data_IF_609013919746
#
_entry.id   IF_609013919746
#
_cell.length_a   1.000
_cell.length_b   1.000
_cell.length_c   1.000
_cell.angle_alpha   90.00
_cell.angle_beta   90.00
_cell.angle_gamma   90.00
#
_symmetry.space_group_name_H-M   'P 1'
#
loop_
_entity.id
_entity.type
_entity.pdbx_description
1 polymer ?
2 non-polymer ?
3 water ?
#
# COMPACT_ATOMS: atom_id res chain seq x y z
N UNK A 1 -17.55 -3.03 0.21
CA UNK A 1 -16.51 -3.41 -0.69
C UNK A 1 -15.44 -2.37 -0.73
N UNK A 2 -14.20 -2.82 -0.71
CA UNK A 2 -13.05 -1.95 -0.75
C UNK A 2 -12.21 -2.39 -1.93
N UNK A 3 -11.76 -1.43 -2.75
CA UNK A 3 -10.95 -1.74 -3.92
C UNK A 3 -9.90 -0.66 -4.13
N UNK A 4 -8.76 -1.08 -4.67
CA UNK A 4 -7.71 -0.14 -4.96
C UNK A 4 -8.08 0.67 -6.21
N UNK A 5 -7.26 1.66 -6.51
CA UNK A 5 -7.32 2.29 -7.82
C UNK A 5 -6.83 1.29 -8.88
N UNK A 6 -7.16 1.57 -10.13
CA UNK A 6 -6.71 0.75 -11.23
C UNK A 6 -5.30 1.17 -11.57
N UNK A 7 -4.40 0.20 -11.73
CA UNK A 7 -3.00 0.43 -12.04
C UNK A 7 -2.70 -0.17 -13.40
N UNK A 8 -2.36 0.68 -14.39
CA UNK A 8 -2.05 0.21 -15.72
C UNK A 8 -2.66 1.10 -16.77
N UNK A 9 -2.93 0.56 -17.95
CA UNK A 9 -3.40 1.34 -19.07
C UNK A 9 -4.61 0.75 -19.76
N UNK A 10 -5.00 1.36 -20.87
CA UNK A 10 -6.31 1.09 -21.48
C UNK A 10 -6.33 0.01 -22.55
N UNK A 11 -5.22 -0.66 -22.82
CA UNK A 11 -5.20 -1.72 -23.81
C UNK A 11 -5.91 -2.97 -23.33
N UNK A 12 -5.98 -3.95 -24.22
CA UNK A 12 -6.60 -5.22 -23.89
C UNK A 12 -8.10 -5.13 -23.66
N UNK A 13 -8.64 -6.19 -23.06
CA UNK A 13 -10.05 -6.29 -22.74
C UNK A 13 -10.22 -6.39 -21.23
N UNK A 14 -11.29 -5.79 -20.71
CA UNK A 14 -11.59 -5.84 -19.29
C UNK A 14 -11.94 -7.25 -18.85
N UNK A 15 -11.48 -7.62 -17.65
CA UNK A 15 -11.93 -8.82 -16.96
C UNK A 15 -12.27 -8.47 -15.52
N UNK A 16 -13.05 -9.34 -14.88
CA UNK A 16 -13.46 -9.12 -13.50
C UNK A 16 -13.80 -10.47 -12.88
N UNK A 17 -13.09 -10.86 -11.82
CA UNK A 17 -13.32 -12.13 -11.15
C UNK A 17 -14.38 -12.07 -10.04
N UNK A 18 -15.12 -10.97 -9.94
CA UNK A 18 -16.10 -10.78 -8.87
C UNK A 18 -17.01 -12.00 -8.68
N UNK A 19 -17.60 -12.49 -9.75
CA UNK A 19 -18.56 -13.59 -9.61
C UNK A 19 -17.87 -14.89 -9.20
N UNK A 20 -16.73 -15.17 -9.82
CA UNK A 20 -16.02 -16.41 -9.53
C UNK A 20 -15.54 -16.44 -8.07
N UNK A 21 -15.32 -15.28 -7.46
CA UNK A 21 -14.87 -15.23 -6.07
C UNK A 21 -15.91 -15.76 -5.09
N UNK A 22 -17.17 -15.89 -5.50
CA UNK A 22 -18.14 -16.51 -4.61
C UNK A 22 -17.83 -17.98 -4.32
N UNK A 23 -16.88 -18.59 -5.06
CA UNK A 23 -16.40 -19.92 -4.74
C UNK A 23 -15.63 -19.99 -3.44
N UNK A 24 -14.92 -18.93 -3.06
CA UNK A 24 -14.17 -18.97 -1.84
C UNK A 24 -12.89 -18.16 -1.92
N UNK A 25 -12.04 -18.38 -0.92
CA UNK A 25 -10.76 -17.70 -0.82
C UNK A 25 -9.90 -18.05 -2.02
N UNK A 26 -9.02 -17.11 -2.39
CA UNK A 26 -7.97 -17.43 -3.33
C UNK A 26 -7.08 -18.52 -2.71
N UNK A 27 -6.88 -19.60 -3.46
CA UNK A 27 -6.08 -20.73 -3.01
C UNK A 27 -4.81 -20.94 -3.83
N UNK A 28 -4.64 -20.17 -4.89
CA UNK A 28 -3.50 -20.40 -5.78
C UNK A 28 -3.30 -19.19 -6.66
N UNK A 29 -2.03 -18.84 -6.89
CA UNK A 29 -1.63 -17.82 -7.85
C UNK A 29 -0.92 -18.53 -8.98
N UNK A 30 -1.32 -18.27 -10.23
CA UNK A 30 -0.54 -18.69 -11.38
C UNK A 30 -0.25 -17.46 -12.21
N UNK A 31 1.00 -17.28 -12.59
CA UNK A 31 1.41 -16.16 -13.41
C UNK A 31 2.42 -16.67 -14.41
N UNK A 32 2.64 -15.88 -15.45
CA UNK A 32 3.70 -16.13 -16.40
C UNK A 32 4.63 -14.93 -16.31
N UNK A 33 5.91 -15.19 -16.17
CA UNK A 33 6.86 -14.21 -15.69
C UNK A 33 8.13 -14.24 -16.52
N UNK A 34 8.53 -13.06 -16.99
CA UNK A 34 9.80 -12.89 -17.69
C UNK A 34 10.38 -11.55 -17.22
N UNK A 35 10.84 -10.69 -18.13
CA UNK A 35 11.20 -9.36 -17.68
C UNK A 35 9.97 -8.58 -17.21
N UNK A 36 8.78 -8.97 -17.68
CA UNK A 36 7.51 -8.44 -17.21
C UNK A 36 6.59 -9.61 -16.90
N UNK A 37 5.49 -9.29 -16.20
CA UNK A 37 4.42 -10.25 -15.97
C UNK A 37 3.55 -10.34 -17.22
N UNK A 38 3.38 -11.53 -17.78
CA UNK A 38 2.56 -11.67 -18.99
C UNK A 38 1.16 -12.23 -18.80
N UNK A 39 0.86 -12.93 -17.71
CA UNK A 39 -0.54 -13.27 -17.40
C UNK A 39 -0.69 -13.52 -15.92
N UNK A 40 -1.93 -13.42 -15.45
CA UNK A 40 -2.30 -13.83 -14.10
C UNK A 40 -3.57 -14.68 -14.15
N UNK A 41 -3.63 -15.66 -13.28
CA UNK A 41 -4.76 -16.58 -13.21
C UNK A 41 -4.86 -17.06 -11.77
N UNK A 42 -5.85 -16.56 -11.04
CA UNK A 42 -6.05 -16.97 -9.66
C UNK A 42 -7.09 -18.08 -9.56
N UNK A 43 -6.96 -18.89 -8.51
CA UNK A 43 -7.94 -19.94 -8.21
C UNK A 43 -8.77 -19.54 -7.01
N UNK A 44 -10.10 -19.55 -7.17
CA UNK A 44 -11.05 -19.18 -6.13
C UNK A 44 -11.68 -20.47 -5.63
N UNK A 45 -11.39 -20.81 -4.38
CA UNK A 45 -11.71 -22.15 -3.93
C UNK A 45 -11.02 -23.14 -4.84
N UNK A 46 -11.78 -23.99 -5.50
CA UNK A 46 -11.19 -24.94 -6.43
C UNK A 46 -11.20 -24.49 -7.88
N UNK A 47 -11.73 -23.30 -8.20
CA UNK A 47 -12.03 -22.93 -9.57
C UNK A 47 -11.05 -21.86 -10.06
N UNK A 48 -10.34 -22.17 -11.14
CA UNK A 48 -9.46 -21.21 -11.79
C UNK A 48 -10.26 -20.21 -12.62
N UNK A 49 -9.79 -18.97 -12.64
CA UNK A 49 -10.25 -18.02 -13.65
C UNK A 49 -9.69 -18.42 -15.02
N UNK A 50 -10.14 -17.70 -16.04
CA UNK A 50 -9.46 -17.77 -17.31
C UNK A 50 -8.05 -17.22 -17.17
N UNK A 51 -7.22 -17.52 -18.15
CA UNK A 51 -5.87 -16.99 -18.21
C UNK A 51 -5.92 -15.54 -18.67
N UNK A 52 -5.70 -14.62 -17.74
CA UNK A 52 -5.79 -13.20 -18.03
C UNK A 52 -4.41 -12.72 -18.46
N UNK A 53 -4.15 -12.87 -19.77
CA UNK A 53 -2.90 -12.47 -20.39
C UNK A 53 -2.44 -13.53 -21.37
N UNK A 54 -1.34 -13.24 -22.07
CA UNK A 54 -0.75 -14.09 -23.10
C UNK A 54 -1.83 -14.74 -23.97
N UNK A 55 -2.57 -13.90 -24.69
CA UNK A 55 -3.77 -14.35 -25.37
C UNK A 55 -3.46 -15.43 -26.41
N UNK A 56 -2.33 -15.32 -27.11
CA UNK A 56 -1.99 -16.29 -28.14
C UNK A 56 -0.47 -16.39 -28.26
N UNK A 57 -0.01 -17.46 -28.92
CA UNK A 57 1.42 -17.64 -29.10
C UNK A 57 2.02 -16.61 -30.04
N UNK A 58 1.19 -15.96 -30.85
CA UNK A 58 1.65 -14.85 -31.68
C UNK A 58 2.14 -13.67 -30.86
N UNK A 59 1.86 -13.67 -29.56
CA UNK A 59 2.30 -12.58 -28.69
C UNK A 59 3.82 -12.48 -28.61
N UNK A 60 4.55 -13.51 -29.04
CA UNK A 60 6.01 -13.47 -29.08
C UNK A 60 6.46 -12.28 -29.92
N UNK A 61 5.55 -11.76 -30.75
CA UNK A 61 5.88 -10.66 -31.64
C UNK A 61 6.13 -9.35 -30.88
N UNK A 62 5.54 -9.20 -29.70
CA UNK A 62 5.69 -7.98 -28.92
C UNK A 62 6.33 -8.21 -27.55
N UNK A 63 6.48 -9.45 -27.11
CA UNK A 63 6.95 -9.71 -25.76
C UNK A 63 7.50 -11.12 -25.69
N UNK A 64 8.47 -11.32 -24.79
CA UNK A 64 8.85 -12.67 -24.43
C UNK A 64 7.70 -13.33 -23.68
N UNK A 65 7.60 -14.67 -23.82
CA UNK A 65 6.53 -15.41 -23.17
C UNK A 65 6.79 -15.53 -21.67
N UNK A 66 7.96 -16.04 -21.30
CA UNK A 66 8.30 -16.24 -19.92
C UNK A 66 7.98 -17.63 -19.42
N UNK A 67 8.05 -17.75 -18.10
CA UNK A 67 7.96 -19.02 -17.39
C UNK A 67 6.71 -19.00 -16.50
N UNK A 68 6.00 -20.13 -16.47
CA UNK A 68 4.84 -20.27 -15.60
C UNK A 68 5.27 -20.46 -14.16
N UNK A 69 4.75 -19.61 -13.29
CA UNK A 69 5.04 -19.58 -11.87
C UNK A 69 3.74 -19.87 -11.15
N UNK A 70 3.79 -20.79 -10.19
CA UNK A 70 2.62 -21.11 -9.36
C UNK A 70 3.00 -20.93 -7.90
N UNK A 71 2.07 -20.35 -7.15
CA UNK A 71 2.15 -20.34 -5.68
C UNK A 71 0.87 -20.95 -5.13
N UNK A 72 0.94 -22.20 -4.69
CA UNK A 72 -0.17 -22.82 -3.98
C UNK A 72 -0.26 -22.19 -2.60
N UNK A 73 -1.42 -21.64 -2.25
CA UNK A 73 -1.58 -21.03 -0.94
C UNK A 73 -2.11 -22.05 0.05
N UNK A 74 -1.60 -21.98 1.28
CA UNK A 74 -2.05 -22.90 2.30
C UNK A 74 -3.34 -22.39 2.93
N UNK A 75 -3.97 -23.26 3.71
CA UNK A 75 -5.19 -22.88 4.40
C UNK A 75 -4.92 -21.71 5.31
N UNK A 76 -5.78 -20.69 5.23
CA UNK A 76 -5.59 -19.50 6.01
C UNK A 76 -4.57 -18.53 5.47
N UNK A 77 -4.01 -18.79 4.27
CA UNK A 77 -3.04 -17.87 3.68
C UNK A 77 -3.79 -16.90 2.78
N UNK A 78 -3.55 -15.62 3.00
CA UNK A 78 -4.21 -14.55 2.25
C UNK A 78 -3.17 -13.56 1.76
N UNK A 79 -3.40 -13.02 0.56
CA UNK A 79 -2.52 -12.02 -0.05
C UNK A 79 -2.86 -10.69 0.57
N UNK A 80 -1.88 -10.08 1.23
CA UNK A 80 -2.14 -8.87 2.01
C UNK A 80 -1.52 -7.62 1.42
N UNK A 81 -0.60 -7.73 0.48
CA UNK A 81 -0.12 -6.55 -0.21
C UNK A 81 0.48 -6.94 -1.57
N UNK A 82 0.58 -5.95 -2.43
CA UNK A 82 1.17 -6.13 -3.75
C UNK A 82 2.02 -4.91 -4.07
N UNK A 83 3.27 -5.13 -4.43
CA UNK A 83 4.11 -4.05 -4.94
C UNK A 83 3.97 -4.15 -6.43
N UNK A 84 3.50 -3.09 -7.05
CA UNK A 84 3.21 -3.10 -8.48
C UNK A 84 4.02 -2.01 -9.13
N UNK A 85 4.77 -2.36 -10.17
CA UNK A 85 5.35 -1.35 -11.06
C UNK A 85 4.53 -1.36 -12.35
N UNK A 86 4.25 -0.15 -12.87
CA UNK A 86 3.29 -0.05 -13.96
C UNK A 86 3.41 1.28 -14.68
N UNK A 87 2.88 1.29 -15.89
CA UNK A 87 2.74 2.48 -16.70
C UNK A 87 1.64 2.23 -17.69
N UNK A 88 2.01 2.01 -18.96
CA UNK A 88 1.04 1.60 -19.96
C UNK A 88 0.45 0.22 -19.65
N UNK A 89 1.25 -0.64 -19.01
CA UNK A 89 0.84 -1.97 -18.60
C UNK A 89 1.29 -2.17 -17.17
N UNK A 90 0.84 -3.29 -16.58
CA UNK A 90 1.52 -3.78 -15.41
C UNK A 90 2.86 -4.32 -15.86
N UNK A 91 3.92 -3.83 -15.23
CA UNK A 91 5.28 -4.30 -15.52
C UNK A 91 5.66 -5.48 -14.63
N UNK A 92 5.60 -5.30 -13.32
CA UNK A 92 5.97 -6.34 -12.36
C UNK A 92 5.01 -6.31 -11.19
N UNK A 93 4.89 -7.46 -10.53
CA UNK A 93 4.01 -7.63 -9.35
C UNK A 93 4.75 -8.46 -8.33
N UNK A 94 4.81 -7.99 -7.07
CA UNK A 94 5.38 -8.74 -5.96
C UNK A 94 4.31 -8.89 -4.89
N UNK A 95 3.75 -10.08 -4.76
CA UNK A 95 2.75 -10.34 -3.74
C UNK A 95 3.42 -10.69 -2.41
N UNK A 96 2.78 -10.28 -1.32
CA UNK A 96 3.14 -10.71 0.01
C UNK A 96 1.87 -11.23 0.66
N UNK A 97 2.00 -12.33 1.40
CA UNK A 97 0.87 -12.92 2.11
C UNK A 97 1.09 -12.74 3.61
N UNK A 98 0.08 -13.14 4.38
CA UNK A 98 0.20 -13.18 5.83
C UNK A 98 1.13 -14.28 6.32
N UNK A 99 1.72 -15.09 5.44
CA UNK A 99 2.67 -16.12 5.83
C UNK A 99 4.05 -15.97 5.22
N UNK A 100 4.21 -15.24 4.12
CA UNK A 100 5.49 -15.21 3.44
C UNK A 100 5.47 -14.14 2.35
N UNK A 101 6.66 -13.66 2.00
CA UNK A 101 6.80 -12.87 0.79
C UNK A 101 7.00 -13.84 -0.36
N UNK A 102 6.55 -13.43 -1.53
CA UNK A 102 6.69 -14.22 -2.73
C UNK A 102 7.58 -13.50 -3.72
N UNK A 103 8.25 -14.23 -4.60
CA UNK A 103 9.15 -13.58 -5.55
C UNK A 103 8.42 -12.70 -6.54
N UNK A 104 9.10 -11.68 -7.00
CA UNK A 104 8.53 -10.77 -7.98
C UNK A 104 8.30 -11.51 -9.30
N UNK A 105 7.16 -11.25 -9.92
CA UNK A 105 6.88 -11.69 -11.28
C UNK A 105 7.15 -10.49 -12.19
N UNK A 106 8.22 -10.57 -12.98
CA UNK A 106 8.72 -9.48 -13.80
C UNK A 106 10.03 -9.01 -13.25
N UNK A 107 11.13 -9.33 -13.93
CA UNK A 107 12.43 -8.95 -13.39
C UNK A 107 12.70 -7.46 -13.53
N UNK A 108 12.03 -6.77 -14.46
CA UNK A 108 12.17 -5.31 -14.62
C UNK A 108 11.21 -4.59 -13.69
N UNK A 109 11.73 -3.62 -12.93
CA UNK A 109 10.93 -2.87 -11.99
C UNK A 109 11.21 -1.39 -12.12
N UNK A 110 11.41 -0.95 -13.35
CA UNK A 110 11.88 0.40 -13.63
C UNK A 110 10.76 1.43 -13.70
N UNK A 111 9.49 0.99 -13.77
CA UNK A 111 8.39 1.93 -13.86
C UNK A 111 7.91 2.33 -12.45
N UNK A 112 7.00 3.31 -12.42
CA UNK A 112 6.42 3.80 -11.19
C UNK A 112 5.97 2.62 -10.32
N UNK A 113 6.28 2.72 -9.04
CA UNK A 113 6.04 1.65 -8.09
C UNK A 113 5.10 2.12 -6.99
N UNK A 114 4.19 1.24 -6.60
CA UNK A 114 3.30 1.52 -5.49
C UNK A 114 3.14 0.23 -4.68
N UNK A 115 3.01 0.39 -3.38
CA UNK A 115 2.74 -0.73 -2.48
C UNK A 115 1.28 -0.65 -2.07
N UNK A 116 0.49 -1.62 -2.52
CA UNK A 116 -0.96 -1.65 -2.27
C UNK A 116 -1.19 -2.54 -1.06
N UNK A 117 -1.68 -1.97 0.04
CA UNK A 117 -2.18 -2.77 1.14
C UNK A 117 -3.55 -3.30 0.73
N UNK A 118 -3.84 -4.53 1.12
CA UNK A 118 -5.09 -5.17 0.68
C UNK A 118 -5.83 -5.60 1.93
N UNK A 119 -6.68 -4.75 2.48
CA UNK A 119 -7.18 -5.00 3.85
C UNK A 119 -8.05 -6.25 3.93
N UNK A 120 -7.76 -7.08 4.93
CA UNK A 120 -8.47 -8.32 5.10
C UNK A 120 -8.00 -9.43 4.20
N UNK A 121 -7.03 -9.15 3.33
CA UNK A 121 -6.62 -10.09 2.30
C UNK A 121 -7.33 -9.83 0.99
N UNK A 122 -6.69 -10.26 -0.09
CA UNK A 122 -7.25 -10.07 -1.42
C UNK A 122 -8.46 -10.99 -1.59
N UNK A 123 -9.57 -10.41 -2.04
CA UNK A 123 -10.78 -11.14 -2.34
C UNK A 123 -10.79 -11.57 -3.80
N UNK A 124 -10.49 -10.66 -4.72
CA UNK A 124 -10.42 -10.99 -6.13
C UNK A 124 -9.75 -9.84 -6.88
N UNK A 125 -9.45 -10.10 -8.14
CA UNK A 125 -8.87 -9.09 -9.02
C UNK A 125 -9.81 -8.80 -10.17
N UNK A 126 -9.67 -7.60 -10.70
CA UNK A 126 -10.21 -7.21 -11.99
C UNK A 126 -9.10 -6.48 -12.73
N UNK A 127 -9.31 -6.20 -14.01
CA UNK A 127 -8.30 -5.47 -14.75
C UNK A 127 -8.54 -5.59 -16.24
N UNK A 128 -7.43 -5.57 -16.99
CA UNK A 128 -7.49 -5.70 -18.44
C UNK A 128 -6.33 -6.58 -18.90
N UNK A 129 -6.53 -7.31 -20.00
CA UNK A 129 -5.54 -8.26 -20.48
C UNK A 129 -5.59 -8.36 -22.00
N UNK A 130 -4.48 -8.82 -22.55
CA UNK A 130 -4.36 -9.14 -23.95
C UNK A 130 -3.20 -10.08 -24.10
N UNK A 131 -2.16 -9.65 -24.81
CA UNK A 131 -0.92 -10.42 -24.82
C UNK A 131 -0.22 -10.33 -23.48
N UNK A 132 -0.51 -9.31 -22.69
CA UNK A 132 0.05 -9.17 -21.35
C UNK A 132 -1.04 -8.61 -20.43
N UNK A 133 -0.63 -8.11 -19.26
CA UNK A 133 -1.56 -7.60 -18.26
C UNK A 133 -1.59 -6.08 -18.41
N UNK A 134 -2.61 -5.58 -19.08
CA UNK A 134 -2.71 -4.13 -19.27
C UNK A 134 -2.94 -3.39 -17.95
N UNK A 135 -3.68 -3.98 -17.03
CA UNK A 135 -3.88 -3.31 -15.76
C UNK A 135 -4.55 -4.21 -14.75
N UNK A 136 -4.47 -3.80 -13.49
CA UNK A 136 -5.04 -4.58 -12.40
C UNK A 136 -5.66 -3.65 -11.37
N UNK A 137 -6.70 -4.18 -10.73
CA UNK A 137 -7.37 -3.55 -9.59
C UNK A 137 -7.58 -4.63 -8.55
N UNK A 138 -7.26 -4.30 -7.30
CA UNK A 138 -7.32 -5.26 -6.19
C UNK A 138 -8.53 -5.01 -5.33
N UNK A 139 -9.34 -6.05 -5.13
CA UNK A 139 -10.57 -5.97 -4.37
C UNK A 139 -10.35 -6.72 -3.07
N UNK A 140 -10.58 -6.03 -1.95
CA UNK A 140 -10.17 -6.50 -0.63
C UNK A 140 -11.33 -7.12 0.14
N UNK A 141 -11.00 -7.98 1.10
CA UNK A 141 -11.97 -8.57 2.03
C UNK A 141 -12.22 -7.58 3.18
N UNK A 142 -12.86 -6.49 2.83
CA UNK A 142 -13.10 -5.42 3.79
C UNK A 142 -14.22 -4.57 3.26
N UNK B 1 -5.07 -5.72 11.90
CA UNK B 1 -5.30 -5.63 10.48
C UNK B 1 -4.05 -5.63 9.63
N UNK B 2 -4.22 -5.61 8.32
CA UNK B 2 -3.10 -5.56 7.39
C UNK B 2 -2.33 -4.26 7.61
N UNK B 3 -1.01 -4.35 7.55
CA UNK B 3 -0.16 -3.20 7.77
C UNK B 3 0.96 -3.17 6.73
N UNK B 4 1.45 -1.96 6.48
CA UNK B 4 2.65 -1.76 5.71
C UNK B 4 3.87 -2.33 6.46
N UNK B 5 5.00 -2.34 5.77
CA UNK B 5 6.27 -2.53 6.44
C UNK B 5 6.54 -1.32 7.33
N UNK B 6 7.47 -1.53 8.26
CA UNK B 6 7.96 -0.44 9.09
C UNK B 6 8.93 0.41 8.29
N UNK B 7 8.71 1.72 8.25
CA UNK B 7 9.48 2.66 7.45
C UNK B 7 10.24 3.58 8.37
N UNK B 8 11.57 3.48 8.37
CA UNK B 8 12.38 4.27 9.25
C UNK B 8 13.45 3.47 9.97
N UNK B 9 13.86 3.96 11.14
CA UNK B 9 14.99 3.40 11.85
C UNK B 9 14.69 2.94 13.26
N UNK B 10 15.71 2.41 13.95
CA UNK B 10 15.50 1.75 15.23
C UNK B 10 15.63 2.63 16.45
N UNK B 11 15.85 3.92 16.27
CA UNK B 11 15.95 4.82 17.38
C UNK B 11 14.63 5.06 18.06
N UNK B 12 14.68 5.80 19.16
CA UNK B 12 13.48 6.19 19.87
C UNK B 12 12.79 5.00 20.52
N UNK B 13 11.53 5.22 20.88
CA UNK B 13 10.70 4.26 21.58
C UNK B 13 9.50 3.92 20.71
N UNK B 14 9.04 2.68 20.81
CA UNK B 14 7.89 2.24 20.04
C UNK B 14 6.61 2.90 20.55
N UNK B 15 5.69 3.17 19.61
CA UNK B 15 4.33 3.57 19.91
C UNK B 15 3.40 2.78 19.00
N UNK B 16 2.14 2.67 19.39
CA UNK B 16 1.15 1.95 18.59
C UNK B 16 -0.23 2.47 18.95
N UNK B 17 -0.92 3.08 17.99
CA UNK B 17 -2.24 3.64 18.23
C UNK B 17 -3.37 2.61 18.09
N UNK B 18 -3.06 1.31 18.02
CA UNK B 18 -4.11 0.30 17.79
C UNK B 18 -5.26 0.44 18.78
N UNK B 19 -4.96 0.48 20.08
CA UNK B 19 -6.04 0.52 21.05
C UNK B 19 -6.81 1.82 20.94
N UNK B 20 -6.10 2.90 20.71
CA UNK B 20 -6.69 4.22 20.57
C UNK B 20 -7.65 4.28 19.40
N UNK B 21 -7.37 3.52 18.32
CA UNK B 21 -8.18 3.56 17.12
C UNK B 21 -9.54 2.95 17.31
N UNK B 22 -9.74 2.18 18.38
CA UNK B 22 -11.09 1.71 18.69
C UNK B 22 -12.06 2.86 18.91
N UNK B 23 -11.55 4.07 19.18
CA UNK B 23 -12.40 5.23 19.43
C UNK B 23 -12.97 5.87 18.17
N UNK B 24 -12.54 5.48 16.98
CA UNK B 24 -13.18 6.01 15.80
C UNK B 24 -12.22 6.17 14.64
N UNK B 25 -12.81 6.53 13.51
CA UNK B 25 -12.07 6.92 12.31
C UNK B 25 -11.14 8.09 12.61
N UNK B 26 -10.04 8.17 11.86
CA UNK B 26 -9.17 9.34 11.99
C UNK B 26 -9.95 10.57 11.55
N UNK B 27 -10.01 11.57 12.44
CA UNK B 27 -10.70 12.81 12.17
C UNK B 27 -9.76 14.01 12.08
N UNK B 28 -8.49 13.86 12.44
CA UNK B 28 -7.58 15.00 12.47
C UNK B 28 -6.17 14.47 12.33
N UNK B 29 -5.34 15.23 11.62
CA UNK B 29 -3.91 14.98 11.50
C UNK B 29 -3.21 16.22 12.00
N UNK B 30 -2.29 16.07 12.95
CA UNK B 30 -1.43 17.16 13.39
C UNK B 30 0.01 16.74 13.23
N UNK B 31 0.83 17.60 12.63
CA UNK B 31 2.23 17.32 12.46
C UNK B 31 3.00 18.58 12.77
N UNK B 32 4.32 18.43 12.99
CA UNK B 32 5.27 19.54 13.18
C UNK B 32 6.20 19.36 11.98
N UNK B 33 6.43 20.43 11.22
CA UNK B 33 7.00 20.31 9.89
C UNK B 33 8.03 21.40 9.67
N UNK B 34 9.28 20.98 9.44
CA UNK B 34 10.34 21.85 8.94
C UNK B 34 10.88 21.24 7.65
N UNK B 35 12.21 21.15 7.48
CA UNK B 35 12.71 20.37 6.36
C UNK B 35 12.39 18.89 6.52
N UNK B 36 12.10 18.46 7.75
CA UNK B 36 11.66 17.11 8.03
C UNK B 36 10.42 17.20 8.91
N UNK B 37 9.67 16.09 8.98
CA UNK B 37 8.56 15.98 9.90
C UNK B 37 9.10 15.59 11.27
N UNK B 38 8.82 16.39 12.29
CA UNK B 38 9.36 16.10 13.62
C UNK B 38 8.35 15.55 14.61
N UNK B 39 7.04 15.62 14.36
CA UNK B 39 6.12 14.78 15.13
C UNK B 39 4.83 14.56 14.34
N UNK B 40 4.10 13.55 14.77
CA UNK B 40 2.77 13.27 14.24
C UNK B 40 1.85 12.93 15.39
N UNK B 41 0.59 13.33 15.27
CA UNK B 41 -0.42 13.11 16.31
C UNK B 41 -1.78 13.07 15.63
N UNK B 42 -2.43 11.93 15.59
CA UNK B 42 -3.73 11.78 14.97
C UNK B 42 -4.83 11.81 16.04
N UNK B 43 -6.04 12.09 15.60
CA UNK B 43 -7.22 11.96 16.43
C UNK B 43 -8.11 10.85 15.88
N UNK B 44 -8.56 9.98 16.77
CA UNK B 44 -9.38 8.83 16.44
C UNK B 44 -10.74 9.08 17.06
N UNK B 45 -11.71 9.39 16.22
CA UNK B 45 -12.98 9.88 16.73
C UNK B 45 -12.73 11.22 17.41
N UNK B 46 -12.97 11.26 18.73
CA UNK B 46 -12.73 12.44 19.54
C UNK B 46 -11.50 12.31 20.42
N UNK B 47 -10.72 11.26 20.24
CA UNK B 47 -9.62 10.93 21.15
C UNK B 47 -8.30 11.20 20.47
N UNK B 48 -7.52 12.11 21.05
CA UNK B 48 -6.19 12.41 20.56
C UNK B 48 -5.17 11.43 21.09
N UNK B 49 -4.15 11.15 20.29
CA UNK B 49 -2.99 10.43 20.79
C UNK B 49 -2.03 11.40 21.48
N UNK B 50 -1.03 10.81 22.11
CA UNK B 50 0.11 11.57 22.56
C UNK B 50 0.83 12.15 21.34
N UNK B 51 1.71 13.12 21.58
CA UNK B 51 2.54 13.67 20.52
C UNK B 51 3.70 12.71 20.23
N UNK B 52 3.70 12.09 19.05
CA UNK B 52 4.75 11.14 18.68
C UNK B 52 5.87 11.89 17.97
N UNK B 53 6.81 12.41 18.76
CA UNK B 53 7.93 13.18 18.25
C UNK B 53 8.18 14.40 19.11
N UNK B 54 9.24 15.13 18.76
CA UNK B 54 9.67 16.34 19.46
C UNK B 54 9.55 16.18 20.97
N UNK B 55 10.31 15.21 21.49
CA UNK B 55 10.21 14.82 22.90
C UNK B 55 10.49 16.00 23.82
N UNK B 56 11.37 16.92 23.42
CA UNK B 56 11.72 18.04 24.28
C UNK B 56 12.35 19.14 23.45
N UNK B 57 12.44 20.33 24.04
CA UNK B 57 12.94 21.49 23.31
C UNK B 57 14.44 21.43 23.05
N UNK B 58 15.20 20.65 23.81
CA UNK B 58 16.62 20.53 23.48
C UNK B 58 16.84 19.72 22.21
N UNK B 59 15.80 19.12 21.66
CA UNK B 59 15.92 18.42 20.39
C UNK B 59 16.37 19.35 19.28
N UNK B 60 16.22 20.66 19.48
CA UNK B 60 16.67 21.64 18.52
C UNK B 60 18.17 21.55 18.27
N UNK B 61 18.92 20.91 19.16
CA UNK B 61 20.34 20.75 18.92
C UNK B 61 20.62 19.80 17.77
N UNK B 62 19.67 18.91 17.45
CA UNK B 62 19.92 17.80 16.57
C UNK B 62 19.09 17.81 15.30
N UNK B 63 18.12 18.71 15.20
CA UNK B 63 17.40 18.99 13.95
C UNK B 63 16.65 20.30 14.13
N UNK B 64 16.09 20.81 13.04
CA UNK B 64 15.16 21.93 13.17
C UNK B 64 13.85 21.44 13.80
N UNK B 65 13.01 22.40 14.19
CA UNK B 65 11.76 22.10 14.89
C UNK B 65 10.56 22.08 13.94
N UNK B 66 10.20 23.22 13.39
CA UNK B 66 9.13 23.30 12.43
C UNK B 66 7.89 24.00 12.98
N UNK B 67 6.91 24.10 12.10
CA UNK B 67 5.63 24.71 12.40
C UNK B 67 4.58 23.66 12.62
N UNK B 68 3.58 23.98 13.40
CA UNK B 68 2.48 23.05 13.71
C UNK B 68 1.44 23.15 12.60
N UNK B 69 1.15 22.00 11.98
CA UNK B 69 0.19 21.90 10.89
C UNK B 69 -0.96 21.00 11.33
N UNK B 70 -2.18 21.48 11.17
CA UNK B 70 -3.38 20.76 11.53
C UNK B 70 -4.27 20.61 10.30
N UNK B 71 -4.70 19.38 10.02
CA UNK B 71 -5.69 19.10 9.00
C UNK B 71 -6.87 18.39 9.63
N UNK B 72 -8.05 18.99 9.53
CA UNK B 72 -9.27 18.39 10.03
C UNK B 72 -9.94 17.65 8.88
N UNK B 73 -10.22 16.37 9.09
CA UNK B 73 -10.83 15.54 8.08
C UNK B 73 -12.35 15.61 8.27
N UNK B 74 -13.08 15.61 7.17
CA UNK B 74 -14.52 15.63 7.29
C UNK B 74 -15.05 14.21 7.49
N UNK B 75 -16.33 14.12 7.85
CA UNK B 75 -16.97 12.83 7.97
C UNK B 75 -16.89 12.11 6.63
N UNK B 76 -16.48 10.85 6.68
CA UNK B 76 -16.31 10.09 5.44
C UNK B 76 -15.03 10.36 4.69
N UNK B 77 -14.16 11.23 5.19
CA UNK B 77 -12.86 11.47 4.57
C UNK B 77 -11.82 10.57 5.21
N UNK B 78 -11.04 9.89 4.38
CA UNK B 78 -10.04 8.99 4.93
C UNK B 78 -8.83 8.98 4.03
N UNK B 79 -7.71 8.64 4.64
CA UNK B 79 -6.40 8.68 4.01
C UNK B 79 -6.20 7.43 3.16
N UNK B 80 -6.03 7.62 1.84
CA UNK B 80 -5.91 6.51 0.92
C UNK B 80 -4.51 6.33 0.37
N UNK B 81 -3.60 7.27 0.64
CA UNK B 81 -2.23 7.14 0.19
C UNK B 81 -1.32 7.92 1.12
N UNK B 82 -0.11 7.40 1.32
CA UNK B 82 0.94 8.08 2.06
C UNK B 82 2.22 7.89 1.28
N UNK B 83 2.83 8.99 0.86
CA UNK B 83 4.17 8.98 0.28
C UNK B 83 5.13 9.39 1.38
N UNK B 84 6.03 8.50 1.75
CA UNK B 84 6.96 8.69 2.85
C UNK B 84 8.38 8.64 2.29
N UNK B 85 9.18 9.66 2.61
CA UNK B 85 10.62 9.53 2.41
C UNK B 85 11.27 9.26 3.77
N UNK B 86 12.27 8.38 3.79
CA UNK B 86 12.76 7.86 5.06
C UNK B 86 14.11 7.17 4.90
N UNK B 87 14.80 7.07 6.03
CA UNK B 87 16.04 6.34 6.13
C UNK B 87 16.26 5.96 7.58
N UNK B 88 17.21 6.61 8.23
CA UNK B 88 17.38 6.48 9.66
C UNK B 88 16.14 6.96 10.40
N UNK B 89 15.45 7.97 9.87
CA UNK B 89 14.21 8.48 10.41
C UNK B 89 13.21 8.63 9.28
N UNK B 90 11.95 8.87 9.63
CA UNK B 90 11.04 9.45 8.66
C UNK B 90 11.49 10.86 8.38
N UNK B 91 11.61 11.20 7.09
CA UNK B 91 11.98 12.55 6.66
C UNK B 91 10.75 13.39 6.31
N UNK B 92 9.91 12.89 5.39
CA UNK B 92 8.72 13.63 4.96
C UNK B 92 7.54 12.68 4.80
N UNK B 93 6.33 13.25 4.95
CA UNK B 93 5.07 12.52 4.87
C UNK B 93 4.11 13.33 4.00
N UNK B 94 3.63 12.74 2.91
CA UNK B 94 2.59 13.35 2.08
C UNK B 94 1.34 12.47 2.09
N UNK B 95 0.28 12.94 2.74
CA UNK B 95 -0.97 12.22 2.81
C UNK B 95 -1.95 12.68 1.74
N UNK B 96 -2.66 11.72 1.15
CA UNK B 96 -3.74 11.99 0.21
C UNK B 96 -4.98 11.30 0.74
N UNK B 97 -6.11 12.01 0.69
CA UNK B 97 -7.38 11.44 1.10
C UNK B 97 -8.27 11.22 -0.11
N UNK B 98 -9.42 10.59 0.14
CA UNK B 98 -10.45 10.43 -0.89
C UNK B 98 -11.04 11.77 -1.33
N UNK B 99 -10.73 12.86 -0.65
CA UNK B 99 -11.27 14.17 -0.99
C UNK B 99 -10.23 15.17 -1.48
N UNK B 100 -8.96 15.04 -1.09
CA UNK B 100 -7.96 16.03 -1.44
C UNK B 100 -6.57 15.49 -1.16
N UNK B 101 -5.58 16.13 -1.76
CA UNK B 101 -4.18 15.88 -1.45
C UNK B 101 -3.69 16.94 -0.47
N UNK B 102 -3.06 16.50 0.62
CA UNK B 102 -2.56 17.42 1.61
C UNK B 102 -1.12 17.81 1.31
N UNK B 103 -0.67 18.98 1.74
CA UNK B 103 0.74 19.35 1.53
C UNK B 103 1.68 18.39 2.26
N UNK B 104 2.83 18.17 1.67
CA UNK B 104 3.90 17.42 2.35
C UNK B 104 4.31 18.10 3.65
N UNK B 105 4.51 17.29 4.68
CA UNK B 105 5.15 17.71 5.91
C UNK B 105 6.60 17.25 5.85
N UNK B 106 7.51 18.21 5.84
CA UNK B 106 8.92 17.98 5.62
C UNK B 106 9.28 18.44 4.23
N UNK B 107 9.92 19.60 4.13
CA UNK B 107 10.15 20.17 2.82
C UNK B 107 11.22 19.42 2.02
N UNK B 108 12.11 18.66 2.69
CA UNK B 108 13.11 17.85 2.02
C UNK B 108 12.56 16.45 1.73
N UNK B 109 12.77 15.97 0.50
CA UNK B 109 12.33 14.65 0.06
C UNK B 109 13.47 13.86 -0.58
N UNK B 110 14.70 14.08 -0.09
CA UNK B 110 15.88 13.45 -0.67
C UNK B 110 16.07 12.00 -0.25
N UNK B 111 15.38 11.54 0.78
CA UNK B 111 15.57 10.16 1.21
C UNK B 111 14.75 9.20 0.35
N UNK B 112 14.96 7.91 0.57
CA UNK B 112 14.23 6.87 -0.14
C UNK B 112 12.72 7.10 0.00
N UNK B 113 12.02 7.01 -1.12
CA UNK B 113 10.59 7.26 -1.16
C UNK B 113 9.82 5.97 -1.38
N UNK B 114 8.66 5.86 -0.74
CA UNK B 114 7.73 4.78 -1.00
C UNK B 114 6.32 5.36 -1.00
N UNK B 115 5.49 4.86 -1.89
CA UNK B 115 4.08 5.24 -1.99
C UNK B 115 3.27 4.04 -1.51
N UNK B 116 2.58 4.22 -0.37
CA UNK B 116 1.72 3.18 0.21
C UNK B 116 0.29 3.56 -0.06
N UNK B 117 -0.44 2.70 -0.77
CA UNK B 117 -1.86 2.88 -1.03
C UNK B 117 -2.66 2.08 -0.01
N UNK B 118 -3.70 2.71 0.54
CA UNK B 118 -4.54 2.14 1.59
C UNK B 118 -6.00 2.18 1.16
N UNK B 119 -6.42 1.23 0.33
CA UNK B 119 -7.83 1.17 -0.06
C UNK B 119 -8.69 1.09 1.18
N UNK B 120 -9.78 1.86 1.19
CA UNK B 120 -10.67 1.92 2.34
C UNK B 120 -10.27 2.88 3.42
N UNK B 121 -9.04 3.39 3.40
CA UNK B 121 -8.57 4.42 4.32
C UNK B 121 -7.70 3.86 5.43
N UNK B 122 -6.72 4.65 5.83
CA UNK B 122 -5.88 4.34 6.99
C UNK B 122 -6.73 4.20 8.24
N UNK B 123 -6.46 3.17 9.03
CA UNK B 123 -7.11 2.98 10.33
C UNK B 123 -6.29 3.61 11.44
N UNK B 124 -4.98 3.36 11.49
CA UNK B 124 -4.14 3.90 12.54
C UNK B 124 -2.67 3.73 12.17
N UNK B 125 -1.82 4.40 12.96
CA UNK B 125 -0.36 4.36 12.82
C UNK B 125 0.27 3.72 14.04
N UNK B 126 1.43 3.12 13.82
CA UNK B 126 2.37 2.77 14.86
C UNK B 126 3.74 3.22 14.39
N UNK B 127 4.75 3.08 15.24
CA UNK B 127 6.08 3.47 14.81
C UNK B 127 7.00 3.63 16.00
N UNK B 128 7.99 4.51 15.83
CA UNK B 128 8.93 4.83 16.90
C UNK B 128 9.17 6.33 16.89
N UNK B 129 9.44 6.89 18.07
CA UNK B 129 9.54 8.33 18.20
C UNK B 129 10.53 8.72 19.28
N UNK B 130 11.04 9.94 19.16
CA UNK B 130 11.85 10.56 20.19
C UNK B 130 11.88 12.04 19.95
N UNK B 131 13.06 12.58 19.65
CA UNK B 131 13.12 13.95 19.20
C UNK B 131 12.40 14.13 17.87
N UNK B 132 12.32 13.08 17.08
CA UNK B 132 11.60 13.16 15.82
C UNK B 132 10.89 11.82 15.59
N UNK B 133 10.55 11.54 14.34
CA UNK B 133 9.76 10.35 13.99
C UNK B 133 10.74 9.34 13.46
N UNK B 134 11.16 8.42 14.32
CA UNK B 134 12.13 7.42 13.93
C UNK B 134 11.56 6.52 12.85
N UNK B 135 10.26 6.21 12.93
CA UNK B 135 9.64 5.40 11.91
C UNK B 135 8.14 5.31 12.04
N UNK B 136 7.51 4.86 10.96
CA UNK B 136 6.07 4.75 10.86
C UNK B 136 5.67 3.44 10.20
N UNK B 137 4.51 2.94 10.60
CA UNK B 137 3.87 1.80 9.97
C UNK B 137 2.38 2.15 9.85
N UNK B 138 1.80 1.83 8.71
CA UNK B 138 0.42 2.19 8.38
C UNK B 138 -0.45 0.95 8.46
N UNK B 139 -1.56 1.05 9.19
CA UNK B 139 -2.46 -0.08 9.41
C UNK B 139 -3.81 0.22 8.77
N UNK B 140 -4.29 -0.73 7.96
CA UNK B 140 -5.54 -0.60 7.24
C UNK B 140 -6.69 -1.04 8.15
N UNK B 141 -7.91 -1.04 7.59
CA UNK B 141 -9.11 -1.22 8.40
C UNK B 141 -9.50 -2.67 8.62
N UNK B 142 -8.95 -3.58 7.81
CA UNK B 142 -9.15 -5.02 7.96
C UNK B 142 -7.80 -5.71 7.80
X LIG C 1 -8.75 -19.38 -21.52
X LIG C 1 -10.13 -19.83 -21.35
X LIG C 1 -8.75 -17.98 -21.95
X LIG C 1 -8.02 -19.52 -20.25
X LIG C 1 -8.08 -20.16 -22.57
X LIG D 1 15.70 -4.36 -8.98
X LIG D 1 14.65 -4.33 -7.96
X LIG D 1 16.34 -3.04 -9.04
X LIG D 1 16.68 -5.39 -8.63
X LIG D 1 15.12 -4.65 -10.30
X LIG E 1 -15.47 -10.62 2.68
X LIG E 1 -16.56 -11.27 3.41
X LIG E 1 -16.00 -9.59 1.77
X LIG E 1 -14.73 -11.60 1.89
X LIG E 1 -14.58 -9.98 3.66
X LIG F 1 -7.96 21.85 7.26
X LIG F 1 -8.63 23.04 6.76
X LIG F 1 -7.94 21.90 8.73
X LIG F 1 -6.59 21.78 6.72
X LIG F 1 -8.68 20.65 6.85
X LIG G 1 12.91 26.17 13.55
X LIG G 1 12.78 27.01 14.74
X LIG G 1 11.59 25.62 13.22
X LIG G 1 13.90 25.12 13.82
X LIG G 1 13.35 26.97 12.41
X LIG H 1 20.69 16.58 25.22
X LIG H 1 20.11 16.58 26.57
X LIG H 1 19.71 17.04 24.24
X LIG H 1 21.10 15.22 24.88
X LIG H 1 21.84 17.48 25.18
X LIG I 1 17.00 13.61 7.18
X LIG I 1 16.74 14.70 6.21
X LIG I 1 17.51 14.19 8.44
X LIG I 1 18.03 12.75 6.60
X LIG I 1 15.78 12.83 7.46
X LIG J 1 11.73 -2.19 21.67
X LIG J 1 10.42 -1.53 21.73
X LIG J 1 12.77 -1.17 21.86
X LIG J 1 11.88 -2.88 20.40
X LIG J 1 11.83 -3.19 22.74
#
# INVERSE_FOLDING_TARGET
QVASEYLGGPGGDAFDDKALAQNGDITRIEMQCTDVATYIKLRYGKVDSRQWGWANENCIQWSKKGVKVVHELSSGEYITSAIVTYGKYVQSITFKTNKRTLPRCGTSATEKSVTVLIPGGLKYISGRWGCRIDGLRFHAKC
QVASEYLGGPGGDAFDDKALAQNGDITRIEMQCTDVATYIKLRYGKVDSRQWGWANENCIQWSKKGVKVVHELSSGEYITSAIVTYGKYVQSITFKTNKRTLPRCGTSATEKSVTVLIPGGLKYISGRWGCRIDGLRFHAKC
SO4 S O1 O2 O3 O4
SO4 S O1 O2 O3 O4
SO4 S O1 O2 O3 O4
SO4 S O1 O2 O3 O4
SO4 S O1 O2 O3 O4
SO4 S O1 O2 O3 O4
SO4 S O1 O2 O3 O4
SO4 S O1 O2 O3 O4
#
